data_IF_703479422777
#
_entry.id   IF_703479422777
#
_cell.length_a   1.000
_cell.length_b   1.000
_cell.length_c   1.000
_cell.angle_alpha   90.00
_cell.angle_beta   90.00
_cell.angle_gamma   90.00
#
_symmetry.space_group_name_H-M   'P 1'
#
loop_
_entity.id
_entity.type
_entity.pdbx_description
1 polymer ?
#
# COMPACT_ATOMS: atom_id res chain seq x y z
N UNK A 1 -18.32 14.05 9.79
CA UNK A 1 -18.39 12.66 10.35
C UNK A 1 -19.44 12.46 12.22
N UNK A 2 -20.05 12.23 11.95
CA UNK A 2 -20.02 11.54 13.43
C UNK A 2 -19.68 10.66 13.56
N UNK A 3 -18.86 10.70 14.61
CA UNK A 3 -17.62 9.44 14.89
C UNK A 3 -18.79 7.85 15.86
N UNK A 4 -19.44 8.80 16.90
CA UNK A 4 -19.89 8.31 17.36
C UNK A 4 -20.77 7.04 16.93
N UNK A 5 -21.87 7.59 15.73
CA UNK A 5 -22.74 6.63 14.53
C UNK A 5 -22.00 5.71 14.15
N UNK A 6 -21.09 6.17 13.42
CA UNK A 6 -19.79 5.59 12.88
C UNK A 6 -19.53 3.90 13.65
N UNK A 7 -18.77 4.20 15.07
CA UNK A 7 -18.62 3.10 16.10
C UNK A 7 -20.44 2.13 16.16
N UNK A 8 -21.02 2.67 16.28
CA UNK A 8 -22.21 2.15 16.52
C UNK A 8 -22.59 1.08 15.04
N UNK A 9 -22.18 1.61 14.10
CA UNK A 9 -22.46 0.98 12.86
C UNK A 9 -21.95 -0.49 12.66
N UNK A 10 -20.33 0.26 12.80
CA UNK A 10 -19.25 -1.39 12.67
C UNK A 10 -19.67 -1.69 13.90
N UNK A 11 -20.06 -1.87 15.14
CA UNK A 11 -20.01 -2.60 16.43
C UNK A 11 -21.13 -3.56 15.67
N UNK A 12 -22.84 -2.93 15.20
CA UNK A 12 -23.97 -4.02 14.58
C UNK A 12 -23.33 -4.34 13.88
N UNK A 13 -22.41 -4.26 12.70
CA UNK A 13 -21.83 -5.39 11.44
C UNK A 13 -21.34 -6.03 12.11
N UNK A 14 -20.40 -6.00 13.45
CA UNK A 14 -19.44 -7.24 13.49
C UNK A 14 -20.27 -8.20 14.73
N UNK A 15 -21.35 -7.96 15.19
CA UNK A 15 -22.07 -8.59 15.99
C UNK A 15 -23.25 -9.36 14.82
N UNK A 16 -23.35 -9.62 14.02
CA UNK A 16 -24.25 -9.69 12.38
C UNK A 16 -23.09 -10.62 11.79
N UNK A 17 -21.72 -10.66 12.10
CA UNK A 17 -20.72 -11.17 11.42
C UNK A 17 -20.40 -12.70 11.64
N UNK A 18 -20.66 -13.79 11.26
CA UNK A 18 -20.87 -15.12 11.41
C UNK A 18 -19.61 -15.77 10.69
N UNK A 19 -18.79 -15.11 9.98
CA UNK A 19 -17.56 -15.83 9.53
C UNK A 19 -16.41 -15.26 10.29
N UNK A 20 -15.38 -16.93 11.13
CA UNK A 20 -14.78 -17.12 11.56
C UNK A 20 -13.28 -16.56 11.34
N UNK A 21 -13.07 -16.76 9.94
CA UNK A 21 -12.30 -16.09 8.88
C UNK A 21 -11.88 -14.14 8.92
N UNK A 22 -13.27 -13.86 9.03
CA UNK A 22 -13.43 -12.23 8.69
C UNK A 22 -12.86 -11.66 10.26
N UNK A 23 -13.73 -12.45 11.02
CA UNK A 23 -13.07 -12.22 12.21
C UNK A 23 -11.95 -12.18 13.30
N UNK A 24 -11.28 -13.26 12.59
CA UNK A 24 -9.90 -13.55 12.55
C UNK A 24 -9.18 -12.52 11.71
N UNK A 25 -9.09 -12.27 10.64
CA UNK A 25 -8.61 -10.90 9.95
C UNK A 25 -8.30 -9.64 10.91
N UNK A 26 -9.62 -9.47 11.55
CA UNK A 26 -10.08 -7.89 12.25
C UNK A 26 -9.76 -8.31 13.29
N UNK A 27 -9.09 -9.35 13.89
CA UNK A 27 -8.36 -9.50 15.34
C UNK A 27 -6.92 -9.52 14.89
N UNK A 28 -6.59 -9.83 13.68
CA UNK A 28 -5.17 -9.06 13.93
C UNK A 28 -4.88 -8.13 13.55
N UNK A 29 -5.83 -7.63 12.42
CA UNK A 29 -5.70 -5.96 11.96
C UNK A 29 -6.14 -5.46 13.50
N UNK A 30 -6.85 -5.36 14.50
CA UNK A 30 -6.72 -4.57 15.27
C UNK A 30 -6.05 -4.67 16.48
N UNK A 31 -4.60 -5.64 16.37
CA UNK A 31 -3.51 -6.20 16.83
C UNK A 31 -2.53 -5.69 16.12
N UNK A 32 -2.54 -5.57 15.01
CA UNK A 32 -1.62 -5.02 14.69
C UNK A 32 -1.58 -2.92 14.59
N UNK A 33 -2.47 -2.41 14.79
CA UNK A 33 -2.61 -1.26 15.90
C UNK A 33 -2.34 -1.23 17.05
N UNK A 34 -1.95 -2.21 17.69
CA UNK A 34 -2.04 -2.17 19.46
C UNK A 34 -0.93 -2.26 19.50
N UNK A 35 -0.05 -2.84 18.53
CA UNK A 35 1.43 -3.29 19.28
C UNK A 35 2.40 -2.30 18.53
N UNK A 36 2.34 -1.61 17.64
CA UNK A 36 3.20 -0.23 17.17
C UNK A 36 1.84 0.77 16.71
N UNK A 37 2.55 1.92 16.93
CA UNK A 37 2.10 3.30 16.72
C UNK A 37 2.61 3.53 15.11
N UNK A 38 3.07 2.31 14.44
CA UNK A 38 3.57 2.46 13.03
C UNK A 38 3.10 1.43 12.45
N UNK A 39 1.75 1.12 12.29
CA UNK A 39 0.81 0.66 10.90
C UNK A 39 1.58 1.19 9.37
N UNK A 40 2.26 2.02 9.47
CA UNK A 40 3.31 2.88 8.24
C UNK A 40 4.58 2.60 8.28
N UNK A 41 5.53 1.55 8.76
CA UNK A 41 6.68 1.59 8.65
C UNK A 41 6.85 -0.11 8.50
N UNK A 42 6.81 -0.48 7.50
CA UNK A 42 7.21 -1.87 7.00
C UNK A 42 7.99 -1.65 5.41
N UNK A 43 8.43 0.04 5.50
CA UNK A 43 9.02 0.16 4.24
C UNK A 43 10.27 -0.09 4.93
N UNK A 44 11.64 -0.13 4.63
CA UNK A 44 12.67 -0.09 4.77
C UNK A 44 13.25 0.85 4.66
N UNK A 45 14.89 1.77 4.99
CA UNK A 45 15.21 2.94 4.29
C UNK A 45 15.87 3.12 3.49
N UNK A 46 16.41 1.39 2.60
CA UNK A 46 16.11 1.00 1.47
C UNK A 46 14.99 1.17 0.17
N UNK A 47 14.14 0.63 1.06
CA UNK A 47 13.08 1.14 0.31
C UNK A 47 12.41 2.40 -0.03
N UNK A 48 12.31 3.08 1.23
CA UNK A 48 12.28 4.39 1.40
C UNK A 48 12.74 5.52 0.04
N UNK A 49 14.48 5.00 0.43
CA UNK A 49 15.06 5.51 -0.43
C UNK A 49 14.71 5.24 -2.40
N UNK A 50 14.26 4.38 -2.25
CA UNK A 50 14.02 3.82 -3.94
C UNK A 50 12.90 4.58 -4.55
N UNK A 51 11.52 4.38 -3.46
CA UNK A 51 10.91 5.57 -3.55
C UNK A 51 10.58 6.73 -3.98
N UNK A 52 11.85 7.36 -3.20
CA UNK A 52 11.91 8.66 -3.36
C UNK A 52 12.75 9.28 -4.60
N UNK A 53 13.67 8.22 -4.60
CA UNK A 53 14.55 8.48 -6.14
C UNK A 53 13.61 8.60 -7.11
N UNK A 54 12.81 7.46 -7.36
CA UNK A 54 11.70 6.94 -8.44
C UNK A 54 10.53 8.51 -8.81
N UNK A 55 10.40 9.15 -7.59
CA UNK A 55 9.34 10.11 -7.10
C UNK A 55 9.98 11.62 -8.13
N UNK A 56 11.71 11.40 -7.96
CA UNK A 56 11.92 12.33 -8.10
C UNK A 56 12.53 12.41 -9.75
N UNK A 57 13.03 11.05 -10.59
CA UNK A 57 12.81 10.66 -11.69
C UNK A 57 11.71 11.03 -12.41
N UNK A 58 9.84 11.16 -11.94
CA UNK A 58 9.27 11.07 -12.56
C UNK A 58 8.74 12.88 -12.67
N UNK A 59 9.40 13.91 -11.34
CA UNK A 59 9.39 14.83 -11.84
C UNK A 59 10.12 15.38 -13.08
N UNK A 60 11.78 15.16 -12.60
CA UNK A 60 12.50 15.66 -13.60
C UNK A 60 12.07 15.34 -14.47
N UNK A 61 11.27 13.98 -15.53
CA UNK A 61 11.01 13.79 -16.48
C UNK A 61 11.70 12.92 -17.26
N UNK A 62 12.87 12.11 -16.04
CA UNK A 62 13.52 10.76 -16.80
C UNK A 62 13.22 9.19 -16.20
N UNK A 63 11.74 9.52 -17.27
CA UNK A 63 11.06 8.36 -17.12
C UNK A 63 10.57 7.57 -18.95
N UNK A 64 11.02 6.64 -19.22
CA UNK A 64 10.79 6.38 -20.33
C UNK A 64 9.54 5.38 -20.55
N UNK A 65 8.78 5.70 -21.51
CA UNK A 65 7.59 4.64 -21.72
C UNK A 65 8.12 3.59 -22.25
N UNK A 66 6.94 2.50 -22.19
CA UNK A 66 7.53 1.26 -22.53
C UNK A 66 7.43 0.53 -24.46
N UNK A 67 7.00 1.80 -25.12
CA UNK A 67 7.44 1.81 -26.34
C UNK A 67 9.04 2.22 -26.60
N UNK A 68 9.77 3.03 -25.99
CA UNK A 68 10.73 4.08 -25.93
C UNK A 68 11.94 3.10 -25.40
N UNK A 69 11.56 2.11 -25.03
CA UNK A 69 12.39 1.15 -24.13
C UNK A 69 12.22 -0.16 -24.76
N UNK A 70 11.64 -0.50 -25.53
CA UNK A 70 11.44 -1.41 -26.90
C UNK A 70 12.68 -1.33 -27.80
N UNK A 71 12.14 0.49 -28.30
CA UNK A 71 12.69 0.52 -29.60
C UNK A 71 14.15 0.52 -29.18
N UNK A 72 15.08 0.82 -27.47
CA UNK A 72 16.00 1.54 -27.64
C UNK A 72 17.05 0.18 -27.50
N UNK A 73 16.13 -0.77 -27.09
CA UNK A 73 16.62 -2.20 -26.61
C UNK A 73 17.50 -3.11 -28.19
N UNK A 74 16.31 -2.89 -28.93
CA UNK A 74 16.36 -3.21 -30.45
C UNK A 74 16.87 -2.91 -30.90
N UNK A 75 17.20 -1.28 -31.44
CA UNK A 75 18.45 -0.65 -31.84
C UNK A 75 19.71 -1.20 -31.42
N UNK A 76 19.92 -0.99 -30.06
CA UNK A 76 21.11 -1.22 -29.49
C UNK A 76 21.37 -2.71 -29.44
N UNK A 77 20.33 -3.92 -29.09
CA UNK A 77 21.16 -4.95 -29.39
C UNK A 77 20.24 -6.05 -30.46
N UNK A 78 19.89 -5.62 -31.19
CA UNK A 78 19.33 -6.18 -32.52
C UNK A 78 18.28 -7.48 -31.96
N UNK A 79 18.04 -7.68 -30.98
CA UNK A 79 16.49 -8.32 -30.69
C UNK A 79 15.15 -8.11 -31.10
#
# INVERSE_FOLDING_TARGET
MDIQLEKYKLVEWLIQQNSEEVIEKLKNFKESFSKDTDWNYDISETEKLFVEAGLKDIKEGNVFTNEEVILEINEKYGL
#
